data_IF_374193678759
#
_entry.id   IF_374193678759
#
_cell.length_a   1.000
_cell.length_b   1.000
_cell.length_c   1.000
_cell.angle_alpha   90.00
_cell.angle_beta   90.00
_cell.angle_gamma   90.00
#
_symmetry.space_group_name_H-M   'P 1'
#
loop_
_entity.id
_entity.type
_entity.pdbx_description
1 polymer ?
#
# COMPACT_ATOMS: atom_id res chain seq x y z
N UNK A 1 5.95 33.43 23.01
CA UNK A 1 4.84 32.60 23.82
C UNK A 1 3.90 32.64 22.16
N UNK A 2 3.36 31.29 21.54
CA UNK A 2 2.40 31.46 20.67
C UNK A 2 0.79 32.02 21.64
N UNK A 3 0.38 32.29 20.50
CA UNK A 3 -1.03 33.05 20.64
C UNK A 3 -2.07 31.83 21.05
N UNK A 4 -3.17 32.19 21.21
CA UNK A 4 -3.99 31.18 22.04
C UNK A 4 -5.09 30.76 20.68
N UNK A 5 -4.23 32.17 19.82
CA UNK A 5 -5.40 31.79 18.20
C UNK A 5 -4.40 31.44 17.44
N UNK A 6 -2.66 31.00 17.55
CA UNK A 6 -2.11 30.82 16.74
C UNK A 6 -2.56 28.76 16.56
N UNK A 7 -2.32 28.85 18.25
CA UNK A 7 -2.50 27.19 18.67
C UNK A 7 -4.00 26.64 17.63
N UNK A 8 -4.62 27.37 18.18
CA UNK A 8 -6.18 26.97 17.90
C UNK A 8 -6.07 26.73 15.96
N UNK A 9 -5.67 27.79 15.11
CA UNK A 9 -5.73 27.91 13.73
C UNK A 9 -4.81 26.27 13.36
N UNK A 10 -3.48 26.18 14.34
CA UNK A 10 -2.50 24.91 14.01
C UNK A 10 -3.09 24.03 14.57
N UNK A 11 -3.86 23.76 14.79
CA UNK A 11 -4.91 22.55 15.30
C UNK A 11 -5.77 21.88 14.62
N UNK A 12 -6.28 23.03 14.38
CA UNK A 12 -7.72 23.35 13.33
C UNK A 12 -7.44 22.86 11.81
N UNK A 13 -6.22 23.57 10.93
CA UNK A 13 -5.41 22.92 10.36
C UNK A 13 -5.02 21.30 10.08
N UNK A 14 -4.47 21.24 11.01
CA UNK A 14 -3.42 19.93 11.08
C UNK A 14 -4.89 18.92 11.40
N UNK A 15 -5.99 18.99 11.88
CA UNK A 15 -7.16 18.27 12.51
C UNK A 15 -8.00 18.36 10.47
N UNK A 16 -8.19 19.06 9.73
CA UNK A 16 -8.44 19.20 8.31
C UNK A 16 -8.30 18.34 7.57
N UNK A 17 -6.49 18.53 7.65
CA UNK A 17 -5.71 18.21 6.70
C UNK A 17 -5.84 16.70 6.82
N UNK A 18 -5.84 16.11 8.37
CA UNK A 18 -6.27 14.74 8.75
C UNK A 18 -7.03 13.98 8.08
N UNK A 19 -8.33 14.90 8.46
CA UNK A 19 -9.80 14.34 8.03
C UNK A 19 -9.53 13.93 6.80
N UNK A 20 -9.31 14.95 5.82
CA UNK A 20 -9.08 14.88 4.23
C UNK A 20 -8.22 13.35 3.69
N UNK A 21 -7.34 13.47 4.51
CA UNK A 21 -6.58 12.20 4.03
C UNK A 21 -7.13 10.86 4.53
N UNK A 22 -8.06 11.10 5.83
CA UNK A 22 -8.83 9.19 6.26
C UNK A 22 -10.25 9.14 4.92
N UNK A 23 -10.77 10.52 5.00
CA UNK A 23 -11.27 10.22 4.09
C UNK A 23 -10.94 9.71 2.81
N UNK A 24 -10.12 9.91 1.69
CA UNK A 24 -9.52 9.25 0.85
C UNK A 24 -9.15 7.95 1.42
N UNK A 25 -8.28 7.37 2.21
CA UNK A 25 -8.81 6.11 2.81
C UNK A 25 -9.56 5.06 2.98
N UNK A 26 -10.37 5.72 3.74
CA UNK A 26 -11.62 5.41 3.68
C UNK A 26 -12.60 4.82 2.57
N UNK A 27 -12.74 5.86 1.73
CA UNK A 27 -13.68 6.07 0.50
C UNK A 27 -12.18 4.59 -0.52
N UNK A 28 -11.05 4.57 -0.64
CA UNK A 28 -10.46 3.92 -0.96
C UNK A 28 -10.70 2.54 -1.01
N UNK A 29 -10.44 2.38 0.80
CA UNK A 29 -10.75 0.85 1.16
C UNK A 29 -12.34 0.23 1.00
N UNK A 30 -13.61 1.20 1.35
CA UNK A 30 -14.55 0.86 0.84
C UNK A 30 -14.65 0.52 -0.83
N UNK A 31 -13.95 0.99 -1.81
CA UNK A 31 -14.33 0.79 -3.26
C UNK A 31 -13.48 -0.85 -3.34
N UNK A 32 -12.13 -0.64 -2.76
CA UNK A 32 -11.65 -2.21 -2.77
C UNK A 32 -12.20 -3.34 -2.22
N UNK A 33 -13.09 -2.96 -0.89
CA UNK A 33 -13.48 -4.07 -0.41
C UNK A 33 -15.21 -4.07 -1.17
N UNK A 34 -15.73 -2.83 -1.99
CA UNK A 34 -16.89 -3.41 -2.81
C UNK A 34 -16.78 -4.34 -4.17
N UNK A 35 -16.13 -3.86 -4.62
CA UNK A 35 -15.40 -4.50 -5.82
C UNK A 35 -15.04 -5.82 -5.35
N UNK A 36 -14.56 -6.38 -4.44
CA UNK A 36 -14.86 -7.90 -3.58
C UNK A 36 -15.67 -8.40 -3.35
N UNK A 37 -16.62 -7.92 -2.88
CA UNK A 37 -18.17 -8.17 -2.09
C UNK A 37 -18.38 -9.47 -2.94
N UNK A 38 -18.67 -9.18 -4.56
CA UNK A 38 -18.89 -10.12 -5.64
C UNK A 38 -17.38 -11.51 -5.90
N UNK A 39 -16.74 -11.76 -5.60
CA UNK A 39 -15.78 -12.40 -5.65
C UNK A 39 -14.77 -13.28 -4.14
N UNK A 40 -15.58 -13.06 -2.84
CA UNK A 40 -15.09 -13.44 -1.83
C UNK A 40 -15.54 -14.91 -2.25
N UNK A 41 -16.67 -15.23 -2.80
CA UNK A 41 -17.37 -16.95 -3.02
C UNK A 41 -16.04 -17.83 -3.78
N UNK A 42 -15.07 -17.16 -3.95
CA UNK A 42 -14.22 -17.64 -5.34
C UNK A 42 -13.03 -18.03 -4.83
N UNK A 43 -12.49 -16.88 -3.75
CA UNK A 43 -10.93 -16.92 -3.32
C UNK A 43 -10.13 -16.77 -1.72
N UNK A 44 -10.23 -17.67 -1.35
CA UNK A 44 -9.87 -18.13 -0.36
C UNK A 44 -8.64 -17.23 0.27
N UNK A 45 -8.29 -15.84 -0.46
CA UNK A 45 -7.22 -15.64 0.59
C UNK A 45 -7.73 -14.29 1.04
N UNK A 46 -7.82 -14.71 2.63
CA UNK A 46 -8.41 -13.59 3.51
C UNK A 46 -7.44 -11.82 3.46
N UNK A 47 -6.04 -12.70 3.20
CA UNK A 47 -4.98 -11.40 3.37
C UNK A 47 -5.09 -10.17 2.32
N UNK A 48 -5.87 -10.35 1.34
CA UNK A 48 -6.30 -9.13 0.39
C UNK A 48 -7.18 -8.18 1.28
N UNK A 49 -8.21 -9.35 1.18
CA UNK A 49 -9.28 -8.57 2.45
C UNK A 49 -9.20 -7.92 3.33
N UNK A 50 -7.84 -8.60 4.26
CA UNK A 50 -7.43 -7.73 5.53
C UNK A 50 -7.47 -6.60 5.52
N UNK A 51 -6.79 -6.44 4.35
CA UNK A 51 -6.03 -5.20 3.61
C UNK A 51 -6.87 -4.07 3.75
N UNK A 52 -8.02 -4.46 2.97
CA UNK A 52 -9.13 -3.55 2.56
C UNK A 52 -9.94 -3.03 3.77
N UNK A 53 -10.29 -4.23 4.25
CA UNK A 53 -10.96 -3.50 6.21
C UNK A 53 -9.96 -3.26 6.62
N UNK A 54 -9.02 -2.87 7.15
CA UNK A 54 -7.45 -2.77 7.88
C UNK A 54 -7.63 -0.84 7.33
N UNK A 55 -7.79 -0.52 6.18
CA UNK A 55 -7.98 1.10 5.85
C UNK A 55 -9.16 1.56 5.69
N UNK A 56 -10.25 0.77 6.29
CA UNK A 56 -11.71 0.80 6.30
C UNK A 56 -11.44 1.57 7.63
N UNK A 57 -11.50 0.30 8.71
CA UNK A 57 -11.44 0.77 10.21
C UNK A 57 -10.24 1.75 10.63
N UNK A 58 -9.22 1.93 10.05
CA UNK A 58 -8.26 2.70 9.92
C UNK A 58 -8.36 4.51 9.66
N UNK A 59 -9.43 4.25 8.50
CA UNK A 59 -9.88 5.88 7.60
C UNK A 59 -10.97 6.26 8.75
N UNK A 60 -11.78 5.34 9.02
CA UNK A 60 -12.70 5.62 10.16
C UNK A 60 -12.50 5.99 11.88
N UNK A 61 -11.90 5.26 12.15
CA UNK A 61 -10.71 5.56 13.27
C UNK A 61 -10.23 7.22 13.28
N UNK A 62 -9.33 7.45 12.17
CA UNK A 62 -8.99 8.86 12.03
C UNK A 62 -9.88 9.83 11.29
N UNK A 63 -10.91 9.44 11.04
CA UNK A 63 -11.98 10.74 10.55
C UNK A 63 -12.52 10.93 11.85
N UNK A 64 -13.05 9.70 12.89
CA UNK A 64 -13.83 10.10 14.11
C UNK A 64 -12.18 11.24 14.88
N UNK A 65 -11.41 10.79 14.63
CA UNK A 65 -10.03 11.28 15.83
C UNK A 65 -9.92 13.26 15.63
N UNK A 66 -9.81 13.24 14.01
CA UNK A 66 -10.10 14.37 13.28
C UNK A 66 -11.16 15.32 13.75
N UNK A 67 -12.33 14.91 13.72
CA UNK A 67 -13.71 15.43 14.22
C UNK A 67 -13.46 15.88 15.47
N UNK A 68 -12.96 15.03 16.47
CA UNK A 68 -12.56 15.24 17.99
C UNK A 68 -11.75 16.30 17.52
N UNK A 69 -11.09 16.33 17.42
CA UNK A 69 -9.65 17.65 17.54
C UNK A 69 -10.29 18.87 17.23
N UNK A 70 -10.69 18.84 16.01
CA UNK A 70 -11.57 19.94 16.06
C UNK A 70 -12.84 20.45 16.62
N UNK A 71 -13.58 19.48 17.30
CA UNK A 71 -14.30 20.05 18.18
C UNK A 71 -13.99 20.51 19.78
N UNK A 72 -12.74 20.05 19.83
CA UNK A 72 -12.14 19.99 20.95
C UNK A 72 -10.81 21.97 20.87
N UNK A 73 -10.77 22.27 19.52
CA UNK A 73 -10.44 23.72 19.21
C UNK A 73 -11.45 25.18 19.77
N UNK A 74 -12.97 24.18 19.18
CA UNK A 74 -13.67 25.15 18.95
C UNK A 74 -14.33 25.58 20.31
N UNK A 75 -14.56 24.29 21.22
CA UNK A 75 -15.23 24.42 22.10
C UNK A 75 -14.48 24.37 23.24
N UNK A 76 -13.53 24.55 23.21
CA UNK A 76 -12.43 24.75 24.65
C UNK A 76 -12.50 24.00 26.12
N UNK A 77 -12.94 23.17 26.20
CA UNK A 77 -13.10 22.21 27.15
C UNK A 77 -12.29 21.68 27.41
N UNK A 78 -12.01 21.70 28.69
CA UNK A 78 -10.58 20.81 29.24
C UNK A 78 -10.67 19.36 28.56
N UNK A 79 -12.02 19.22 28.77
CA UNK A 79 -12.59 17.33 28.50
C UNK A 79 -12.43 17.05 27.35
N UNK A 80 -12.46 17.66 26.21
CA UNK A 80 -12.58 17.22 25.03
C UNK A 80 -10.87 17.57 24.89
N UNK A 81 -10.51 18.42 25.28
CA UNK A 81 -8.58 18.09 24.74
C UNK A 81 -8.09 16.96 25.27
N UNK A 82 -8.54 16.92 26.48
CA UNK A 82 -7.70 15.13 27.38
C UNK A 82 -8.57 14.37 26.77
N UNK A 83 -9.59 14.17 26.58
CA UNK A 83 -9.61 13.03 25.03
C UNK A 83 -9.09 12.82 23.79
N UNK A 84 -8.90 13.93 23.17
CA UNK A 84 -7.93 14.38 22.19
C UNK A 84 -6.71 13.91 22.31
N UNK A 85 -6.30 14.41 23.44
CA UNK A 85 -4.39 13.82 23.76
C UNK A 85 -4.56 12.55 23.85
N UNK A 86 -5.53 11.96 24.48
CA UNK A 86 -4.96 10.43 24.86
C UNK A 86 -5.48 9.95 23.77
N UNK A 87 -6.28 10.35 22.90
CA UNK A 87 -6.25 9.33 21.05
C UNK A 87 -5.02 9.19 20.63
N UNK A 88 -4.65 10.72 20.47
CA UNK A 88 -3.31 10.53 19.61
C UNK A 88 -2.25 10.36 20.05
N UNK A 89 -2.29 9.79 21.58
CA UNK A 89 -1.35 9.23 21.96
C UNK A 89 -1.14 8.16 21.97
N UNK A 90 -2.50 7.32 22.32
CA UNK A 90 -2.45 5.92 22.08
C UNK A 90 -2.84 5.61 20.18
N UNK A 91 -3.35 6.62 19.33
CA UNK A 91 -2.55 6.41 18.24
C UNK A 91 -1.07 5.95 17.53
N UNK A 92 0.02 7.10 18.84
CA UNK A 92 1.21 7.08 18.55
C UNK A 92 2.15 5.48 19.05
N UNK A 93 1.12 4.87 20.01
CA UNK A 93 1.93 3.85 20.88
C UNK A 93 1.64 2.73 19.78
N UNK A 94 0.17 2.63 18.97
CA UNK A 94 -0.28 1.44 18.37
C UNK A 94 0.66 2.05 17.06
N UNK A 95 1.05 2.78 16.51
CA UNK A 95 2.11 2.93 15.04
C UNK A 95 3.72 2.48 15.56
N UNK A 96 4.08 2.70 17.12
CA UNK A 96 5.01 2.49 17.41
C UNK A 96 5.50 0.72 17.11
N UNK A 97 4.01 0.20 18.07
CA UNK A 97 3.89 -0.99 17.98
C UNK A 97 3.51 -2.18 16.68
N UNK A 98 3.58 -1.61 15.91
CA UNK A 98 2.73 -2.28 14.55
C UNK A 98 4.83 -1.84 13.61
N UNK A 99 5.00 -0.71 14.05
CA UNK A 99 6.53 -0.91 13.57
C UNK A 99 7.75 -1.91 14.12
N UNK A 100 7.67 -2.24 15.41
CA UNK A 100 8.37 -3.01 15.82
C UNK A 100 7.63 -4.69 15.58
N UNK A 101 6.40 -4.80 15.80
CA UNK A 101 5.65 -6.30 15.16
C UNK A 101 6.24 -6.03 13.74
N UNK A 102 6.22 -5.49 12.27
CA UNK A 102 6.88 -5.41 10.97
C UNK A 102 8.03 -5.45 10.78
N UNK A 103 8.86 -5.42 11.98
CA UNK A 103 10.22 -5.16 11.71
C UNK A 103 10.81 -6.84 12.79
N UNK A 104 9.79 -7.21 13.49
CA UNK A 104 10.28 -8.41 13.99
C UNK A 104 9.38 -9.93 13.08
N UNK A 105 8.61 -9.65 12.09
CA UNK A 105 7.81 -10.72 11.39
C UNK A 105 8.27 -10.68 9.74
N UNK A 106 9.29 -9.54 9.71
CA UNK A 106 9.56 -9.24 8.86
C UNK A 106 9.46 -10.29 7.81
N UNK A 107 9.98 -11.68 7.83
CA UNK A 107 10.45 -12.93 7.85
C UNK A 107 8.62 -13.52 7.01
N UNK A 108 8.10 -13.98 7.89
CA UNK A 108 6.46 -13.81 7.65
C UNK A 108 5.41 -12.99 6.65
N UNK A 109 5.92 -11.88 7.03
CA UNK A 109 5.63 -11.03 5.83
C UNK A 109 5.84 -11.48 4.62
N UNK A 110 7.32 -11.75 4.43
CA UNK A 110 7.88 -11.99 3.09
C UNK A 110 7.11 -12.85 2.52
N UNK A 111 7.22 -14.17 3.28
CA UNK A 111 6.32 -15.43 2.83
C UNK A 111 5.36 -14.97 2.45
N UNK A 112 4.23 -15.33 3.29
CA UNK A 112 2.77 -14.48 2.98
C UNK A 112 2.82 -13.71 1.62
N UNK A 113 3.57 -12.65 1.72
CA UNK A 113 3.71 -11.78 0.27
C UNK A 113 4.01 -12.39 -0.91
N UNK A 114 4.82 -13.44 -1.12
CA UNK A 114 5.18 -14.55 -2.25
C UNK A 114 4.00 -15.48 -2.31
N UNK A 115 3.68 -16.39 -1.14
CA UNK A 115 2.38 -16.83 -1.07
C UNK A 115 0.92 -16.01 -2.16
N UNK A 116 0.62 -15.52 -1.55
CA UNK A 116 -0.31 -14.49 -2.13
C UNK A 116 -0.31 -14.23 -3.39
N UNK A 117 1.05 -13.26 -4.06
CA UNK A 117 1.64 -13.00 -5.64
C UNK A 117 1.04 -14.00 -6.41
N UNK A 118 2.21 -15.40 -5.95
CA UNK A 118 1.85 -16.35 -6.35
C UNK A 118 0.32 -17.03 -6.86
N UNK A 119 0.16 -17.01 -5.77
CA UNK A 119 -2.10 -17.40 -5.92
C UNK A 119 -2.48 -16.36 -6.77
N UNK A 120 -2.08 -15.39 -7.05
CA UNK A 120 -3.10 -14.21 -7.61
C UNK A 120 -2.93 -14.53 -9.14
N UNK A 121 -1.38 -14.74 -9.15
CA UNK A 121 -1.08 -14.84 -10.90
C UNK A 121 -1.14 -16.04 -11.59
N UNK A 122 -1.15 -17.37 -10.73
CA UNK A 122 -1.93 -18.62 -10.88
C UNK A 122 -3.37 -18.62 -11.09
N UNK A 123 -4.11 -17.92 -10.56
CA UNK A 123 -5.64 -18.04 -10.33
C UNK A 123 -6.10 -17.31 -10.89
N UNK A 124 -5.69 -15.64 -11.15
CA UNK A 124 -6.50 -14.92 -11.81
C UNK A 124 -6.18 -14.26 -12.80
N UNK A 125 -4.65 -14.73 -13.31
CA UNK A 125 -4.07 -13.73 -14.41
C UNK A 125 -4.06 -14.12 -15.99
N UNK A 126 -4.84 -13.59 -16.39
CA UNK A 126 -5.41 -13.92 -17.96
C UNK A 126 -6.78 -14.42 -17.81
N UNK A 127 -7.40 -15.26 -16.86
CA UNK A 127 -9.08 -15.12 -17.01
C UNK A 127 -9.33 -14.49 -17.39
N UNK A 128 -10.84 -14.60 -18.04
CA UNK A 128 -11.83 -13.51 -18.77
C UNK A 128 -12.64 -13.42 -17.45
N UNK A 129 -12.80 -12.22 -17.28
CA UNK A 129 -14.09 -11.26 -16.61
C UNK A 129 -13.46 -10.11 -16.04
N UNK A 130 -14.48 -9.33 -15.49
CA UNK A 130 -14.51 -8.19 -14.82
C UNK A 130 -13.12 -7.89 -14.23
N UNK A 131 -13.14 -8.52 -13.36
CA UNK A 131 -11.96 -8.87 -12.25
C UNK A 131 -10.36 -9.12 -12.38
N UNK A 132 -10.67 -10.00 -12.95
CA UNK A 132 -9.32 -10.39 -14.11
C UNK A 132 -8.64 -9.97 -14.82
N UNK A 133 -9.59 -9.23 -15.31
CA UNK A 133 -8.88 -7.77 -16.07
C UNK A 133 -7.93 -6.95 -15.40
N UNK A 134 -8.94 -6.57 -13.68
CA UNK A 134 -8.21 -5.54 -13.56
C UNK A 134 -6.68 -6.50 -12.68
N UNK A 135 -6.56 -7.53 -11.80
CA UNK A 135 -5.78 -8.28 -11.67
C UNK A 135 -4.78 -8.36 -12.90
N UNK A 136 -5.31 -8.56 -13.84
CA UNK A 136 -4.34 -8.71 -14.95
C UNK A 136 -3.82 -7.37 -15.62
N UNK A 137 -4.21 -6.34 -15.47
CA UNK A 137 -3.84 -4.91 -15.71
C UNK A 137 -2.77 -4.55 -14.57
N UNK A 138 -3.11 -5.13 -13.62
CA UNK A 138 -2.33 -4.83 -12.25
C UNK A 138 -1.00 -5.16 -12.22
N UNK A 139 -0.85 -6.56 -12.66
CA UNK A 139 0.34 -7.39 -13.01
C UNK A 139 1.38 -6.53 -14.00
N UNK A 140 0.69 -6.48 -14.93
CA UNK A 140 1.08 -5.74 -16.22
C UNK A 140 1.60 -4.47 -15.60
N UNK A 141 0.96 -3.44 -14.78
CA UNK A 141 1.36 -1.99 -14.92
C UNK A 141 2.49 -2.33 -14.25
N UNK A 142 2.82 -2.97 -13.24
CA UNK A 142 3.59 -3.57 -12.20
C UNK A 142 4.86 -3.90 -12.78
N UNK A 143 4.69 -4.23 -13.69
CA UNK A 143 5.96 -5.74 -13.87
C UNK A 143 6.73 -4.78 -15.31
N UNK A 144 5.90 -3.94 -16.05
CA UNK A 144 6.35 -3.09 -17.29
C UNK A 144 6.75 -1.45 -16.14
N UNK A 145 6.21 -1.45 -14.67
CA UNK A 145 7.28 -0.23 -13.96
C UNK A 145 8.09 -0.89 -13.03
N UNK A 146 8.21 -1.37 -13.00
CA UNK A 146 9.32 -2.26 -12.16
C UNK A 146 10.46 -2.81 -12.52
N UNK A 147 10.22 -2.96 -14.14
CA UNK A 147 10.74 -3.87 -14.95
C UNK A 147 11.35 -5.05 -14.80
N UNK A 148 9.86 -6.02 -13.73
CA UNK A 148 10.06 -7.48 -13.62
C UNK A 148 9.22 -8.61 -14.14
N UNK A 149 9.68 -9.55 -13.48
CA UNK A 149 8.51 -10.57 -14.56
C UNK A 149 8.47 -11.52 -13.23
N UNK A 150 7.12 -12.00 -13.45
CA UNK A 150 6.78 -13.04 -12.17
C UNK A 150 6.68 -12.52 -10.49
N UNK A 151 7.20 -13.43 -9.90
CA UNK A 151 6.74 -13.39 -8.63
C UNK A 151 8.15 -12.90 -7.80
N UNK A 152 9.06 -14.19 -8.11
CA UNK A 152 10.68 -14.15 -7.66
C UNK A 152 12.04 -14.08 -9.10
N UNK A 153 12.71 -14.15 -8.66
CA UNK A 153 14.24 -14.21 -9.73
C UNK A 153 13.67 -15.64 -10.69
N UNK A 154 13.70 -15.28 -11.84
CA UNK A 154 13.61 -16.26 -12.35
C UNK A 154 12.47 -17.51 -12.56
N UNK A 155 11.30 -16.94 -11.96
CA UNK A 155 10.32 -17.32 -11.79
C UNK A 155 9.01 -17.43 -12.91
N UNK A 156 9.33 -16.70 -13.88
CA UNK A 156 8.64 -17.10 -15.06
C UNK A 156 8.22 -18.54 -15.68
N UNK A 157 8.72 -19.35 -14.94
CA UNK A 157 7.72 -20.62 -15.39
C UNK A 157 6.40 -20.85 -14.55
N UNK A 158 5.79 -19.60 -13.72
CA UNK A 158 4.63 -19.95 -12.79
C UNK A 158 3.26 -19.10 -13.82
N UNK A 159 3.50 -18.74 -15.42
CA UNK A 159 3.02 -18.59 -16.01
C UNK A 159 2.10 -19.87 -16.83
N UNK A 160 3.11 -20.76 -16.62
CA UNK A 160 2.75 -22.20 -17.30
C UNK A 160 1.59 -22.80 -16.67
N UNK A 161 1.31 -22.24 -15.24
CA UNK A 161 0.37 -22.78 -14.21
C UNK A 161 -0.80 -21.84 -14.20
N UNK A 162 -0.99 -20.29 -14.69
CA UNK A 162 -1.80 -19.59 -14.58
C UNK A 162 -3.13 -19.50 -16.11
N UNK A 163 -4.03 -18.82 -16.06
CA UNK A 163 -4.65 -19.20 -16.80
C UNK A 163 -4.68 -18.50 -17.93
N UNK A 164 -3.06 -17.40 -18.44
CA UNK A 164 -2.76 -16.91 -19.32
C UNK A 164 -2.35 -17.94 -20.23
N UNK A 165 -1.56 -19.06 -19.68
CA UNK A 165 -0.96 -20.45 -20.38
C UNK A 165 -2.46 -21.16 -20.90
N UNK A 166 -3.41 -21.42 -19.94
CA UNK A 166 -4.24 -22.71 -20.18
C UNK A 166 -4.69 -22.37 -21.23
N UNK A 167 -5.43 -20.62 -21.11
CA UNK A 167 -6.77 -20.54 -22.48
C UNK A 167 -5.79 -20.06 -23.91
N UNK A 168 -5.00 -20.58 -23.99
CA UNK A 168 -4.09 -20.50 -25.37
C UNK A 168 -4.24 -21.88 -25.57
N UNK A 169 -3.92 -23.07 -24.46
CA UNK A 169 -4.20 -24.14 -24.93
C UNK A 169 -5.31 -24.91 -25.27
N UNK A 170 -6.48 -24.13 -24.57
CA UNK A 170 -7.96 -24.70 -24.92
C UNK A 170 -8.15 -24.25 -26.20
N UNK A 171 -8.16 -22.54 -26.43
CA UNK A 171 -7.97 -22.25 -27.68
C UNK A 171 -7.82 -22.90 -29.10
N UNK A 172 -6.78 -23.51 -28.51
CA UNK A 172 -5.77 -24.41 -29.64
C UNK A 172 -5.14 -23.93 -30.58
N UNK A 173 -4.39 -22.68 -30.06
CA UNK A 173 -3.28 -22.33 -30.24
C UNK A 173 -1.82 -23.40 -30.71
N UNK A 174 -1.36 -23.11 -31.72
CA UNK A 174 -0.45 -23.46 -32.49
C UNK A 174 0.57 -23.68 -31.37
N UNK A 175 1.45 -25.06 -31.32
CA UNK A 175 2.83 -25.25 -30.53
C UNK A 175 3.47 -23.98 -30.78
N UNK A 176 4.06 -23.47 -31.92
CA UNK A 176 4.68 -22.72 -32.22
C UNK A 176 4.67 -21.17 -32.05
N UNK A 177 2.93 -20.68 -31.67
CA UNK A 177 2.15 -19.31 -31.47
C UNK A 177 2.56 -19.54 -30.11
N UNK A 178 2.60 -20.07 -28.94
CA UNK A 178 2.02 -20.21 -27.59
C UNK A 178 2.87 -19.44 -26.77
N UNK A 179 2.62 -18.26 -26.31
CA UNK A 179 3.05 -16.80 -25.30
C UNK A 179 3.43 -18.06 -24.06
N UNK A 180 4.53 -17.79 -23.75
CA UNK A 180 4.58 -18.25 -22.49
C UNK A 180 5.23 -17.61 -21.53
N UNK A 181 5.35 -16.08 -21.92
CA UNK A 181 5.20 -15.17 -20.36
C UNK A 181 4.66 -13.70 -21.56
N UNK A 182 4.15 -13.01 -20.59
CA UNK A 182 3.06 -11.73 -21.25
C UNK A 182 4.35 -10.67 -21.78
N UNK A 183 3.54 -9.84 -22.45
CA UNK A 183 4.43 -8.94 -23.09
C UNK A 183 4.82 -7.74 -22.00
N UNK A 184 4.34 -7.76 -20.74
CA UNK A 184 4.99 -6.63 -19.87
C UNK A 184 5.79 -7.32 -18.94
N UNK A 185 6.75 -8.77 -19.13
CA UNK A 185 7.82 -9.26 -18.94
C UNK A 185 8.65 -9.03 -19.68
N UNK A 186 8.60 -8.33 -21.22
CA UNK A 186 9.50 -8.28 -21.70
C UNK A 186 9.76 -6.72 -22.07
N UNK A 187 11.46 -7.22 -22.29
CA UNK A 187 12.56 -5.42 -21.98
C UNK A 187 11.77 -4.68 -23.33
N UNK A 188 11.32 -3.83 -22.66
CA UNK A 188 10.69 -2.20 -23.55
C UNK A 188 11.87 -1.35 -23.24
N UNK A 189 11.80 -0.79 -24.70
CA UNK A 189 13.08 0.30 -24.62
C UNK A 189 12.43 1.59 -25.32
N UNK A 190 12.63 2.62 -24.43
CA UNK A 190 12.07 4.36 -24.27
C UNK A 190 12.77 4.83 -25.52
N UNK A 191 13.35 4.90 -25.37
CA UNK A 191 14.51 5.34 -26.55
C UNK A 191 13.26 5.45 -28.32
N UNK A 192 12.94 3.69 -28.53
CA UNK A 192 12.26 3.53 -29.59
C UNK A 192 11.18 3.21 -29.60
N UNK A 193 10.29 3.50 -27.96
CA UNK A 193 9.01 3.18 -28.15
C UNK A 193 8.59 1.72 -28.24
N UNK A 194 9.41 0.59 -28.29
CA UNK A 194 9.17 -0.30 -28.67
C UNK A 194 9.81 -1.53 -27.83
N UNK A 195 9.47 -2.90 -28.03
CA UNK A 195 9.72 -4.23 -27.24
C UNK A 195 11.34 -4.28 -28.01
N UNK A 196 12.28 -4.83 -27.85
CA UNK A 196 14.15 -5.23 -28.17
C UNK A 196 13.21 -6.46 -28.95
N UNK A 197 13.02 -7.58 -28.45
CA UNK A 197 12.04 -8.30 -29.31
C UNK A 197 10.94 -9.00 -28.93
N UNK A 198 9.93 -9.04 -29.06
CA UNK A 198 8.89 -9.88 -28.55
C UNK A 198 8.29 -11.10 -28.78
N UNK A 199 9.03 -11.31 -30.11
CA UNK A 199 8.97 -13.08 -30.88
C UNK A 199 10.16 -13.55 -29.73
N UNK A 200 11.02 -13.39 -29.77
CA UNK A 200 12.40 -14.10 -28.59
C UNK A 200 11.77 -14.00 -27.35
N UNK A 201 11.14 -12.59 -26.43
CA UNK A 201 11.05 -12.91 -25.15
C UNK A 201 9.58 -13.92 -25.07
N UNK A 202 8.72 -14.17 -26.07
CA UNK A 202 7.57 -14.69 -25.40
C UNK A 202 7.37 -15.97 -26.34
N UNK A 203 8.11 -16.16 -27.26
CA UNK A 203 7.98 -17.53 -28.34
C UNK A 203 8.90 -18.05 -28.62
N UNK A 204 10.31 -17.72 -28.00
CA UNK A 204 11.67 -18.27 -28.26
C UNK A 204 11.84 -19.97 -27.94
N UNK A 205 11.82 -20.83 -28.86
CA UNK A 205 12.09 -22.28 -28.93
C UNK A 205 13.33 -22.94 -28.23
N UNK A 206 14.38 -22.09 -28.01
CA UNK A 206 15.87 -22.15 -27.68
C UNK A 206 15.75 -21.27 -26.40
N UNK A 207 15.33 -20.25 -26.27
CA UNK A 207 15.21 -19.44 -25.09
C UNK A 207 13.79 -19.18 -24.41
N UNK A 208 12.81 -19.94 -25.27
CA UNK A 208 11.66 -19.88 -24.29
C UNK A 208 11.44 -19.63 -22.89
N UNK A 209 10.60 -18.94 -22.26
CA UNK A 209 10.48 -18.93 -20.81
C UNK A 209 10.01 -20.49 -20.40
N UNK A 210 10.99 -21.49 -19.58
CA UNK A 210 10.28 -22.36 -18.94
C UNK A 210 10.73 -23.10 -19.91
N UNK A 211 11.54 -23.36 -20.74
CA UNK A 211 12.12 -24.35 -21.52
C UNK A 211 13.39 -25.39 -20.65
N UNK A 212 13.39 -26.27 -21.07
CA UNK A 212 14.64 -26.63 -19.93
C UNK A 212 15.86 -26.54 -20.23
N UNK A 213 15.62 -25.66 -21.62
CA UNK A 213 17.24 -25.30 -22.35
C UNK A 213 16.97 -23.86 -22.11
N UNK A 214 16.71 -23.20 -21.18
CA UNK A 214 16.17 -22.03 -21.16
C UNK A 214 17.44 -21.88 -19.39
N UNK A 215 18.64 -21.20 -20.25
CA UNK A 215 19.79 -20.97 -19.58
C UNK A 215 19.82 -19.52 -18.66
N UNK A 216 18.74 -18.75 -19.02
CA UNK A 216 18.60 -17.49 -18.07
C UNK A 216 19.00 -15.91 -19.18
N UNK A 217 19.56 -16.79 -20.57
CA UNK A 217 20.33 -15.74 -21.34
C UNK A 217 19.25 -15.00 -22.22
N UNK A 218 18.41 -15.04 -22.35
CA UNK A 218 17.41 -14.45 -23.02
C UNK A 218 17.15 -12.40 -22.89
N UNK A 219 17.51 -12.14 -23.91
CA UNK A 219 18.37 -10.90 -23.79
C UNK A 219 16.91 -9.90 -23.62
N UNK A 220 16.04 -10.50 -24.28
CA UNK A 220 14.62 -9.85 -24.52
C UNK A 220 13.57 -9.60 -23.53
N UNK A 221 14.13 -10.54 -22.21
CA UNK A 221 13.47 -11.02 -21.07
C UNK A 221 13.81 -10.19 -19.72
N UNK A 222 13.14 -9.88 -19.17
CA UNK A 222 13.39 -9.50 -17.30
C UNK A 222 13.30 -11.01 -16.61
N UNK A 223 14.28 -10.81 -16.07
CA UNK A 223 15.04 -12.17 -14.60
C UNK A 223 14.53 -11.62 -13.59
N UNK A 224 14.17 -10.47 -13.27
CA UNK A 224 13.88 -10.09 -11.58
C UNK A 224 12.68 -10.05 -11.85
N UNK A 225 12.49 -11.19 -10.45
CA UNK A 225 11.40 -10.72 -9.49
C UNK A 225 10.43 -9.86 -9.52
N UNK A 226 9.21 -9.53 -9.45
CA UNK A 226 8.43 -8.31 -8.87
C UNK A 226 8.22 -8.13 -7.59
N UNK A 227 9.10 -9.20 -7.03
CA UNK A 227 8.83 -9.13 -5.62
C UNK A 227 10.31 -8.33 -5.06
N UNK A 228 11.31 -8.89 -5.62
CA UNK A 228 12.86 -8.27 -5.93
C UNK A 228 12.65 -7.08 -6.18
N UNK A 229 12.16 -7.04 -7.38
CA UNK A 229 12.03 -5.47 -8.32
C UNK A 229 11.36 -4.08 -6.81
N UNK A 230 10.43 -4.70 -6.59
CA UNK A 230 9.59 -4.07 -5.17
C UNK A 230 9.98 -4.28 -3.92
N UNK A 231 10.74 -4.16 -3.78
CA UNK A 231 11.79 -4.53 -2.53
C UNK A 231 13.19 -3.41 -2.84
N UNK A 232 13.73 -3.14 -4.19
CA UNK A 232 14.68 -2.48 -4.55
C UNK A 232 14.54 -1.31 -5.03
N UNK A 233 12.87 -1.07 -4.47
CA UNK A 233 12.32 0.14 -5.56
C UNK A 233 11.88 0.89 -3.95
N UNK A 234 11.43 0.16 -3.27
CA UNK A 234 11.39 0.70 -1.95
C UNK A 234 12.48 1.36 -1.18
N UNK A 235 13.76 0.03 -1.26
CA UNK A 235 15.08 1.15 -0.73
C UNK A 235 15.77 1.72 -1.77
N UNK A 236 15.27 1.96 -2.79
CA UNK A 236 15.73 2.95 -3.39
C UNK A 236 15.26 4.66 -3.45
N UNK A 237 14.31 4.54 -2.43
CA UNK A 237 12.73 5.42 -2.29
C UNK A 237 13.05 5.70 -0.47
N UNK A 238 13.95 4.72 0.31
CA UNK A 238 13.90 4.80 1.87
C UNK A 238 13.79 6.07 2.10
N UNK A 239 15.19 7.20 1.87
CA UNK A 239 14.80 8.65 1.82
C UNK A 239 13.43 9.07 2.47
N UNK A 240 12.92 9.27 0.98
CA UNK A 240 11.42 10.00 1.06
C UNK A 240 10.47 8.82 2.07
N UNK A 241 10.59 7.54 1.73
CA UNK A 241 9.46 7.06 3.00
C UNK A 241 9.93 7.30 4.74
N UNK A 242 11.04 7.33 4.92
CA UNK A 242 11.59 7.73 5.79
C UNK A 242 11.59 9.01 6.42
N UNK A 243 11.53 9.97 5.46
CA UNK A 243 11.25 11.36 5.61
C UNK A 243 9.71 11.72 5.36
N UNK A 244 8.75 10.71 5.16
CA UNK A 244 7.49 11.09 5.56
C UNK A 244 6.59 10.68 6.58
N UNK A 245 7.59 9.31 7.13
CA UNK A 245 7.11 8.55 8.59
C UNK A 245 7.79 9.63 9.49
N UNK A 246 8.93 9.95 9.05
CA UNK A 246 9.66 11.14 10.69
C UNK A 246 8.71 12.47 10.71
N UNK A 247 8.18 13.05 9.31
CA UNK A 247 7.60 14.59 9.31
C UNK A 247 6.01 13.93 9.97
N UNK A 248 5.58 12.38 9.71
CA UNK A 248 4.44 12.31 10.05
C UNK A 248 4.35 11.99 11.59
N UNK A 249 5.09 11.56 12.03
CA UNK A 249 5.68 11.39 13.71
C UNK A 249 5.74 12.67 14.71
N UNK A 250 6.52 14.14 14.23
CA UNK A 250 6.75 15.07 14.28
C UNK A 250 4.78 16.29 14.34
N UNK A 251 4.58 15.69 13.29
CA UNK A 251 2.96 16.24 13.19
C UNK A 251 2.30 15.83 14.83
N UNK A 252 2.11 14.72 15.19
CA UNK A 252 1.37 14.20 16.01
C UNK A 252 2.28 14.39 17.22
N UNK A 253 3.53 14.56 17.50
CA UNK A 253 3.76 14.94 18.58
C UNK A 253 3.86 16.24 19.01
N UNK A 254 3.68 17.00 18.42
CA UNK A 254 3.35 18.53 18.14
C UNK A 254 1.94 18.93 18.44
N UNK A 255 0.76 18.09 17.71
CA UNK A 255 -0.84 18.13 18.12
C UNK A 255 -0.59 17.73 19.32
N UNK A 256 -0.18 17.05 20.25
CA UNK A 256 -0.04 16.31 21.63
C UNK A 256 0.88 17.47 22.67
N UNK A 257 2.09 18.18 22.19
CA UNK A 257 2.54 19.71 22.65
C UNK A 257 1.76 20.62 22.64
N UNK A 258 0.69 20.95 21.83
CA UNK A 258 0.10 22.02 21.17
C UNK A 258 -1.20 21.88 22.19
N UNK A 259 -1.84 20.41 22.19
CA UNK A 259 -2.91 19.81 23.00
C UNK A 259 -2.25 20.29 24.46
N UNK A 260 -1.44 19.68 25.06
CA UNK A 260 -0.90 20.38 26.58
C UNK A 260 -1.15 21.91 26.76
N UNK A 261 -0.22 22.33 25.94
CA UNK A 261 0.07 23.99 25.74
C UNK A 261 -1.20 24.53 26.33
N UNK A 262 -2.78 24.56 25.46
CA UNK A 262 -3.82 24.66 25.33
C UNK A 262 -4.63 24.34 26.62
N UNK A 263 -4.62 22.80 27.51
CA UNK A 263 -5.38 22.58 28.59
C UNK A 263 -4.70 23.46 29.46
N UNK A 264 -3.44 23.78 29.48
CA UNK A 264 -2.84 24.44 30.64
C UNK A 264 -3.43 25.69 30.87
N UNK A 265 -3.83 26.34 29.44
CA UNK A 265 -3.80 27.55 29.17
C UNK A 265 -5.49 27.80 29.97
N UNK A 266 -6.17 26.70 29.32
CA UNK A 266 -7.68 26.76 29.60
C UNK A 266 -7.64 26.69 31.50
N UNK A 267 -6.72 26.08 31.53
CA UNK A 267 -6.70 25.37 33.33
C UNK A 267 -6.38 26.85 34.52
N UNK A 268 -4.92 28.10 33.57
CA UNK A 268 -5.05 28.82 34.23
C UNK A 268 -6.06 30.32 34.36
N UNK A 269 -6.73 30.11 32.96
CA UNK A 269 -8.37 31.34 32.81
C UNK A 269 -9.06 31.21 34.01
N UNK A 270 -9.32 29.79 34.17
CA UNK A 270 -10.35 29.25 34.99
C UNK A 270 -9.64 28.95 36.93
N UNK A 271 -8.55 29.29 36.82
CA UNK A 271 -8.46 29.08 38.35
C UNK A 271 -8.49 31.05 39.23
N UNK A 272 -9.72 31.12 39.90
CA UNK A 272 -10.17 32.74 40.42
C UNK A 272 -8.25 33.14 41.01
N UNK A 273 -8.85 34.53 41.52
CA UNK A 273 -7.39 35.14 41.45
C UNK A 273 -7.34 35.16 42.47
N UNK A 274 -8.34 34.63 43.75
CA UNK A 274 -7.97 34.46 44.91
C UNK A 274 -7.06 33.42 45.63
N UNK A 275 -6.56 32.79 44.16
CA UNK A 275 -5.66 31.53 45.07
C UNK A 275 -4.23 31.62 44.31
N UNK A 276 -4.05 33.16 43.00
CA UNK A 276 -3.15 33.51 42.78
C UNK A 276 -2.20 33.99 43.56
N UNK A 277 -2.25 34.37 44.69
CA UNK A 277 -1.12 35.16 45.64
C UNK A 277 -1.05 34.62 47.10
N UNK A 278 -1.59 32.95 46.57
CA UNK A 278 -0.76 32.04 48.43
C UNK A 278 0.59 31.26 47.63
#
# INVERSE_FOLDING_TARGET
MLSRQTLKIFMTITNVLFFIIAGVMLGIGIWIAVDKIFISDIIGTDLFNAGAYLMIICGAVLILISIWGCLSTVQMKRMYIMIYFVAVLVSLIMLIGAGIMAAAFQGEIKSTMLASMRATLQSYYGYEGTRADTVTHSWDTTQTLLRCCAVEDRDYRLYRESWFYKTQIEQGVQRGEIKYVPESCCVYTERYQQYVNLKTCQKSTHMAPGSDTDRGNNPALYYTGCYQAAVNFVKGNAEVLVGMGFGFSVILICGMVFSILLYRRITYDFTPVSTRER
#
